data_IF_990288061368
#
_entry.id   IF_990288061368
#
_cell.length_a   1.000
_cell.length_b   1.000
_cell.length_c   1.000
_cell.angle_alpha   90.00
_cell.angle_beta   90.00
_cell.angle_gamma   90.00
#
_symmetry.space_group_name_H-M   'P 1'
#
loop_
_entity.id
_entity.type
_entity.pdbx_description
1 polymer ?
#
# COMPACT_ATOMS: atom_id res chain seq x y z
N UNK A 1 -1.70 -8.81 51.62
CA UNK A 1 -1.09 -8.78 50.57
C UNK A 1 -1.97 -8.28 49.52
N UNK A 2 -3.16 -8.10 49.51
CA UNK A 2 -4.41 -7.56 48.63
C UNK A 2 -3.64 -6.03 47.85
N UNK A 3 -3.13 -5.68 48.88
CA UNK A 3 -3.01 -3.99 48.25
C UNK A 3 -2.11 -3.58 47.90
N UNK A 4 -1.15 -4.92 48.08
CA UNK A 4 0.20 -4.32 47.25
C UNK A 4 -0.23 -4.72 45.90
N UNK A 5 -0.62 -5.75 45.47
CA UNK A 5 -1.28 -6.13 44.29
C UNK A 5 -2.20 -5.12 43.35
N UNK A 6 -2.97 -4.15 44.20
CA UNK A 6 -3.89 -3.16 43.61
C UNK A 6 -2.78 -1.76 43.27
N UNK A 7 -1.84 -1.56 44.17
CA UNK A 7 -0.72 -0.53 43.88
C UNK A 7 -0.27 -0.89 42.66
N UNK A 8 0.48 -2.00 42.62
CA UNK A 8 1.10 -2.20 41.37
C UNK A 8 0.62 -2.59 39.99
N UNK A 9 -0.97 -2.74 40.15
CA UNK A 9 -1.56 -2.35 38.79
C UNK A 9 -1.56 -1.18 38.80
N UNK A 10 -2.02 0.05 39.60
CA UNK A 10 -2.38 1.07 39.13
C UNK A 10 -1.10 1.74 38.56
N UNK A 11 0.04 1.49 39.35
CA UNK A 11 1.76 1.90 38.48
C UNK A 11 1.82 1.28 37.01
N UNK A 12 1.47 0.29 37.00
CA UNK A 12 1.79 -0.49 35.77
C UNK A 12 0.67 0.47 34.75
N UNK A 13 -0.69 0.69 35.11
CA UNK A 13 -1.58 1.38 33.99
C UNK A 13 -1.18 2.79 34.00
N UNK A 14 -0.44 3.12 35.12
CA UNK A 14 -0.14 4.89 34.65
C UNK A 14 1.08 5.25 34.34
N UNK A 15 2.00 3.73 33.93
CA UNK A 15 3.09 3.75 33.04
C UNK A 15 2.85 3.32 31.64
N UNK A 16 1.65 2.62 31.48
CA UNK A 16 1.08 2.49 30.22
C UNK A 16 0.31 3.55 29.56
N UNK A 17 -0.08 4.22 30.19
CA UNK A 17 -1.05 5.17 29.99
C UNK A 17 0.10 6.75 29.35
N UNK A 18 1.00 6.64 30.05
CA UNK A 18 1.99 7.46 29.65
C UNK A 18 3.11 7.56 28.68
N UNK A 19 3.54 5.87 28.11
CA UNK A 19 3.83 5.49 27.59
C UNK A 19 2.59 5.37 26.37
N UNK A 20 1.43 5.79 26.31
CA UNK A 20 0.33 5.40 25.25
C UNK A 20 0.48 7.35 24.71
N UNK A 21 0.50 7.98 25.90
CA UNK A 21 0.83 9.44 25.52
C UNK A 21 1.82 10.22 25.19
N UNK A 22 2.98 9.48 25.19
CA UNK A 22 4.45 9.66 24.62
C UNK A 22 4.34 9.47 23.28
N UNK A 23 4.06 8.42 22.65
CA UNK A 23 3.79 7.94 21.72
C UNK A 23 2.42 8.59 20.97
N UNK A 24 1.51 9.20 21.20
CA UNK A 24 0.79 10.25 20.00
C UNK A 24 1.26 11.58 20.93
N UNK A 25 2.28 11.63 21.12
CA UNK A 25 2.91 13.09 21.00
C UNK A 25 4.08 13.24 19.86
N UNK A 26 4.33 11.53 20.50
CA UNK A 26 5.55 11.44 18.84
C UNK A 26 5.19 11.39 17.83
N UNK A 27 4.11 10.88 17.44
CA UNK A 27 2.98 10.94 16.09
C UNK A 27 2.87 12.00 16.29
N UNK A 28 2.04 13.24 16.71
CA UNK A 28 1.83 14.15 16.26
C UNK A 28 2.95 15.36 16.06
N UNK A 29 4.15 14.91 16.45
CA UNK A 29 5.52 15.93 15.61
C UNK A 29 5.59 15.74 14.45
N UNK A 30 5.96 14.14 14.33
CA UNK A 30 6.06 13.44 13.14
C UNK A 30 5.14 13.65 11.96
N UNK A 31 3.81 14.00 12.03
CA UNK A 31 2.84 14.33 11.30
C UNK A 31 2.86 15.88 11.00
N UNK A 32 3.61 16.44 11.76
CA UNK A 32 3.50 18.54 12.35
C UNK A 32 4.90 18.50 11.12
N UNK A 33 6.44 17.44 10.83
CA UNK A 33 7.38 17.74 10.07
C UNK A 33 6.38 17.23 9.18
N UNK A 34 6.37 16.29 8.58
CA UNK A 34 5.50 15.74 7.21
C UNK A 34 5.16 16.38 6.23
N UNK A 35 3.93 17.75 7.53
CA UNK A 35 3.39 18.46 6.96
C UNK A 35 3.92 19.98 6.27
N UNK A 36 5.03 19.72 6.68
CA UNK A 36 6.04 20.87 6.71
C UNK A 36 6.64 21.00 5.88
N UNK A 37 6.85 19.80 5.11
CA UNK A 37 7.81 19.53 3.91
C UNK A 37 7.52 20.50 2.52
N UNK A 38 8.13 20.58 2.18
CA UNK A 38 7.92 21.66 0.79
C UNK A 38 6.92 20.28 -0.40
N UNK A 39 7.33 18.95 -0.21
CA UNK A 39 6.65 18.74 -1.15
C UNK A 39 5.30 18.46 -1.03
N UNK A 40 4.88 19.08 0.75
CA UNK A 40 3.34 18.57 0.72
C UNK A 40 2.43 20.41 1.43
N UNK A 41 3.33 20.95 0.23
CA UNK A 41 2.78 22.60 0.11
C UNK A 41 1.31 22.17 -0.60
N UNK A 42 0.30 22.93 -0.06
CA UNK A 42 -1.09 23.11 -0.70
C UNK A 42 -1.11 23.33 -1.92
N UNK A 43 -0.29 24.01 -2.77
CA UNK A 43 -0.13 23.54 -4.32
C UNK A 43 0.30 21.90 -5.06
N UNK A 44 0.19 21.31 -4.18
CA UNK A 44 0.36 19.62 -4.03
C UNK A 44 -0.99 19.05 -4.04
N UNK A 45 -2.25 19.66 -3.57
CA UNK A 45 -3.37 18.72 -3.49
C UNK A 45 -4.19 18.68 -4.69
N UNK A 46 -4.83 17.32 -4.14
CA UNK A 46 -5.11 16.60 -5.55
C UNK A 46 -6.47 17.36 -6.03
N UNK A 47 -7.11 18.52 -5.34
CA UNK A 47 -8.08 19.09 -5.16
C UNK A 47 -7.76 20.28 -6.58
N UNK A 48 -6.55 20.37 -6.33
CA UNK A 48 -5.87 21.75 -7.30
C UNK A 48 -5.47 21.14 -8.53
N UNK A 49 -5.69 20.04 -8.83
CA UNK A 49 -5.65 19.36 -9.98
C UNK A 49 -6.74 19.30 -10.89
N UNK A 50 -6.31 19.22 -12.42
CA UNK A 50 -7.83 19.44 -13.33
C UNK A 50 -7.80 18.00 -13.98
N UNK A 51 -9.35 17.83 -14.25
CA UNK A 51 -9.74 16.58 -14.58
C UNK A 51 -9.04 16.36 -16.32
N UNK A 52 -8.81 15.07 -16.66
CA UNK A 52 -8.32 15.04 -18.01
C UNK A 52 -9.64 14.87 -18.64
N UNK A 53 -10.25 15.63 -19.98
CA UNK A 53 -11.31 15.22 -20.53
C UNK A 53 -11.11 13.91 -21.59
N UNK A 54 -12.04 12.80 -21.15
CA UNK A 54 -12.10 12.10 -21.97
C UNK A 54 -10.75 10.90 -21.70
N UNK A 55 -10.23 10.04 -20.68
CA UNK A 55 -9.63 9.35 -19.91
C UNK A 55 -10.43 8.37 -19.50
N UNK A 56 -9.34 7.12 -20.68
CA UNK A 56 -10.18 5.59 -20.46
C UNK A 56 -10.42 5.00 -19.45
N UNK A 57 -9.77 6.20 -18.36
CA UNK A 57 -10.60 5.32 -16.81
C UNK A 57 -11.43 5.55 -16.61
N UNK A 58 -12.42 6.75 -17.13
CA UNK A 58 -13.21 7.63 -16.30
C UNK A 58 -14.28 6.66 -16.08
N UNK A 59 -15.08 6.67 -14.99
CA UNK A 59 -16.42 5.96 -14.44
C UNK A 59 -15.69 4.78 -14.21
N UNK A 60 -14.17 4.05 -14.12
CA UNK A 60 -13.98 2.74 -13.89
C UNK A 60 -14.25 2.66 -11.69
N UNK A 61 -14.67 1.42 -11.74
CA UNK A 61 -14.13 1.55 -9.89
C UNK A 61 -12.62 0.38 -10.12
N UNK A 62 -12.20 0.99 -9.23
CA UNK A 62 -10.78 0.60 -9.13
C UNK A 62 -10.89 0.48 -7.28
N UNK A 63 -10.23 -0.79 -7.21
CA UNK A 63 -10.56 -1.46 -6.03
C UNK A 63 -8.67 -0.54 -5.35
N UNK A 64 -8.00 -0.29 -4.97
CA UNK A 64 -6.58 -0.18 -4.33
C UNK A 64 -6.67 -0.47 -2.72
N UNK A 65 -5.55 -1.79 -2.93
CA UNK A 65 -5.55 -2.32 -1.74
C UNK A 65 -4.11 -2.13 -1.55
N UNK A 66 -3.30 -1.63 0.12
CA UNK A 66 -2.52 -1.62 0.16
C UNK A 66 -2.04 -1.05 1.43
N UNK A 67 -0.88 -0.66 1.35
CA UNK A 67 -0.49 0.05 2.86
C UNK A 67 -0.33 1.16 3.13
N UNK A 68 0.53 1.87 4.01
CA UNK A 68 1.23 3.79 3.84
C UNK A 68 1.20 3.91 3.27
N UNK A 69 2.10 3.77 2.11
CA UNK A 69 2.22 3.96 0.61
C UNK A 69 0.86 4.48 -0.28
N UNK A 70 -0.15 3.95 -0.53
CA UNK A 70 -1.12 3.59 -0.93
C UNK A 70 -2.34 4.53 -0.09
N UNK A 71 -2.23 4.85 1.11
CA UNK A 71 -2.74 5.65 1.86
C UNK A 71 -2.47 7.00 1.68
N UNK A 72 -0.84 6.99 1.54
CA UNK A 72 -0.24 8.38 1.38
C UNK A 72 0.25 8.55 2.78
N UNK A 73 0.65 7.88 3.60
CA UNK A 73 0.72 8.20 5.17
C UNK A 73 1.70 9.65 5.51
N UNK A 74 2.58 9.93 4.20
CA UNK A 74 3.77 11.06 4.20
C UNK A 74 2.87 11.84 3.43
N UNK A 75 2.00 12.37 2.74
CA UNK A 75 1.19 13.21 2.33
C UNK A 75 0.12 13.30 2.75
N UNK A 76 -0.29 13.51 3.88
CA UNK A 76 -1.34 13.85 4.40
C UNK A 76 -2.95 12.78 4.50
N UNK A 77 -2.40 11.85 3.98
CA UNK A 77 -3.44 10.94 3.27
C UNK A 77 -3.91 10.81 2.18
N UNK A 78 -3.04 11.83 1.22
CA UNK A 78 -3.54 12.13 -0.27
C UNK A 78 -2.31 10.89 -0.99
N UNK A 79 -2.73 9.91 -1.93
CA UNK A 79 -1.73 9.54 -2.54
C UNK A 79 -2.08 9.76 -4.02
N UNK A 80 -1.25 8.62 -4.81
CA UNK A 80 -1.86 8.43 -6.59
C UNK A 80 -3.49 8.11 -6.58
N UNK A 81 -4.09 7.62 -5.67
CA UNK A 81 -5.67 6.83 -5.04
C UNK A 81 -6.49 8.65 -5.84
N UNK A 82 -6.13 9.34 -4.78
CA UNK A 82 -7.08 10.45 -5.09
C UNK A 82 -6.89 11.56 -6.23
N UNK A 83 -5.38 11.18 -6.97
CA UNK A 83 -5.01 12.02 -8.20
C UNK A 83 -5.62 10.94 -9.39
N UNK A 84 -6.31 9.48 -9.46
CA UNK A 84 -6.76 8.89 -10.33
C UNK A 84 -8.19 9.46 -10.20
N UNK A 85 -8.92 9.31 -9.20
CA UNK A 85 -10.01 10.06 -8.67
C UNK A 85 -10.35 11.19 -9.54
N UNK A 86 -9.64 12.41 -9.36
CA UNK A 86 -9.40 14.23 -9.36
C UNK A 86 -9.32 14.10 -10.92
N UNK A 87 -8.03 13.12 -11.33
CA UNK A 87 -7.23 13.24 -12.81
C UNK A 87 -8.33 12.58 -14.04
N UNK A 88 -8.73 11.46 -13.65
CA UNK A 88 -9.08 10.56 -14.39
C UNK A 88 -10.75 10.56 -13.88
N UNK A 89 -11.15 10.42 -12.88
CA UNK A 89 -12.84 10.32 -12.65
C UNK A 89 -12.74 9.08 -12.04
N UNK A 90 -11.94 8.27 -12.00
CA UNK A 90 -12.65 6.71 -11.51
C UNK A 90 -13.61 6.68 -9.97
N UNK A 91 -13.96 6.44 -9.78
CA UNK A 91 -14.42 5.34 -8.48
C UNK A 91 -13.78 4.59 -8.15
N UNK A 92 -13.07 5.34 -7.14
CA UNK A 92 -12.14 4.63 -6.23
C UNK A 92 -12.30 4.30 -5.05
N UNK A 93 -12.06 2.43 -4.63
CA UNK A 93 -12.34 1.96 -3.54
C UNK A 93 -10.66 2.07 -2.82
N UNK A 94 -10.23 2.71 -1.28
CA UNK A 94 -9.12 3.28 -1.16
C UNK A 94 -9.16 1.95 -0.10
N UNK A 95 -8.88 1.01 0.06
CA UNK A 95 -8.41 -0.10 1.13
C UNK A 95 -6.87 -0.07 1.53
N UNK A 96 -6.63 1.30 2.19
CA UNK A 96 -5.24 1.29 2.79
C UNK A 96 -5.15 1.39 3.86
N UNK A 97 -4.06 0.53 4.73
CA UNK A 97 -3.94 0.84 6.21
C UNK A 97 -2.29 0.66 6.21
N UNK A 98 -1.81 2.04 6.60
CA UNK A 98 -0.54 1.84 7.10
C UNK A 98 0.03 0.69 7.98
N UNK A 99 1.17 0.15 7.69
CA UNK A 99 1.87 -0.94 8.90
C UNK A 99 1.56 -2.41 8.55
N UNK A 100 0.31 -2.19 7.16
CA UNK A 100 0.02 -3.92 7.37
C UNK A 100 0.76 -4.72 6.26
N UNK A 101 0.56 -5.79 6.06
CA UNK A 101 1.06 -6.83 5.24
C UNK A 101 0.30 -7.55 3.91
N UNK A 102 1.20 -7.90 3.04
CA UNK A 102 0.44 -9.00 2.43
C UNK A 102 0.16 -10.44 2.99
N UNK A 103 1.42 -10.92 3.61
CA UNK A 103 1.16 -11.66 4.81
C UNK A 103 0.30 -11.71 6.06
N UNK A 104 -1.21 -12.78 5.92
CA UNK A 104 -1.49 -13.13 7.22
C UNK A 104 -1.07 -13.55 8.34
N UNK A 105 -0.25 -12.81 9.41
CA UNK A 105 0.33 -13.23 10.29
C UNK A 105 -0.28 -14.14 11.00
N UNK A 106 -1.37 -13.49 11.25
CA UNK A 106 -2.37 -15.17 12.38
C UNK A 106 -2.23 -14.86 13.56
N UNK A 107 -2.15 -13.33 13.98
CA UNK A 107 -1.05 -13.01 15.58
C UNK A 107 -2.14 -12.11 16.13
N UNK A 108 -2.59 -13.01 17.13
CA UNK A 108 -4.10 -12.20 18.35
C UNK A 108 -3.49 -10.53 18.44
N UNK A 109 -2.59 -10.35 18.56
CA UNK A 109 -1.74 -8.58 19.23
C UNK A 109 -2.02 -7.93 18.13
N UNK A 110 -1.99 -8.67 17.08
CA UNK A 110 -2.20 -7.61 15.64
C UNK A 110 -3.63 -7.50 15.18
N UNK A 111 -4.32 -8.88 15.31
CA UNK A 111 -5.52 -8.29 15.46
C UNK A 111 -6.38 -7.72 16.16
N UNK A 112 -5.90 -7.71 17.41
CA UNK A 112 -6.13 -6.44 18.35
C UNK A 112 -5.68 -4.76 18.10
N UNK A 113 -4.36 -4.94 17.45
CA UNK A 113 -3.66 -3.17 16.83
C UNK A 113 -4.78 -3.07 15.81
N UNK A 114 -5.23 -4.17 14.86
CA UNK A 114 -5.50 -3.34 13.85
C UNK A 114 -6.76 -3.81 13.20
N UNK A 115 -8.00 -4.53 14.29
CA UNK A 115 -9.15 -4.70 14.37
C UNK A 115 -9.59 -5.93 13.12
N UNK A 116 -8.77 -6.98 13.21
CA UNK A 116 -8.70 -8.22 12.49
C UNK A 116 -8.17 -7.65 10.30
N UNK A 117 -7.33 -6.24 10.76
CA UNK A 117 -7.10 -5.74 9.31
C UNK A 117 -6.10 -5.73 9.13
N UNK A 118 -5.54 -6.55 9.71
CA UNK A 118 -3.92 -6.44 9.93
C UNK A 118 -2.70 -6.89 8.34
N UNK A 119 -3.74 -7.80 7.51
CA UNK A 119 -2.89 -8.05 6.56
C UNK A 119 -3.77 -7.53 5.04
N UNK A 120 -3.49 -7.83 3.74
CA UNK A 120 -4.39 -7.27 2.54
C UNK A 120 -5.55 -8.21 2.61
N UNK A 121 -5.25 -9.59 2.86
CA UNK A 121 -6.15 -11.22 2.53
C UNK A 121 -7.27 -10.61 3.74
N UNK A 122 -7.13 -10.35 4.96
CA UNK A 122 -7.81 -10.16 6.02
C UNK A 122 -8.79 -9.12 5.49
N UNK A 123 -8.57 -7.73 5.11
CA UNK A 123 -9.33 -6.85 4.65
C UNK A 123 -9.76 -6.85 3.31
N UNK A 124 -8.94 -7.52 2.00
CA UNK A 124 -9.84 -8.15 0.89
C UNK A 124 -11.06 -8.54 0.98
N UNK A 125 -10.90 -9.31 2.50
CA UNK A 125 -12.47 -10.70 2.59
C UNK A 125 -13.36 -9.81 3.03
N UNK A 126 -13.48 -8.49 3.95
CA UNK A 126 -14.54 -7.68 4.66
C UNK A 126 -15.08 -6.93 3.34
N UNK A 127 -14.28 -6.53 2.14
CA UNK A 127 -15.09 -5.91 1.10
C UNK A 127 -16.32 -6.51 0.38
N UNK A 128 -17.19 -5.93 0.17
CA UNK A 128 -18.69 -6.50 -0.55
C UNK A 128 -18.29 -6.78 -1.84
N UNK A 129 -18.31 -8.33 -1.73
CA UNK A 129 -18.21 -9.10 -2.74
C UNK A 129 -19.56 -8.91 -3.83
N UNK A 130 -20.30 -7.86 -4.01
CA UNK A 130 -21.13 -7.43 -4.80
C UNK A 130 -20.61 -5.86 -5.63
N UNK A 131 -19.50 -5.69 -5.10
CA UNK A 131 -18.92 -4.37 -6.02
C UNK A 131 -18.65 -4.79 -7.46
N UNK A 132 -18.59 -4.20 -8.66
CA UNK A 132 -18.22 -4.38 -9.71
C UNK A 132 -17.06 -3.36 -9.90
N UNK A 133 -16.11 -4.19 -9.80
CA UNK A 133 -14.92 -3.82 -9.89
C UNK A 133 -14.49 -3.56 -11.60
N UNK A 134 -13.85 -3.02 -11.58
CA UNK A 134 -13.21 -3.27 -13.26
C UNK A 134 -11.82 -3.63 -13.03
N UNK A 135 -11.08 -3.01 -11.62
CA UNK A 135 -9.93 -4.07 -11.64
C UNK A 135 -9.82 -3.66 -9.87
N UNK A 136 -8.57 -4.24 -9.56
CA UNK A 136 -8.25 -4.76 -8.28
C UNK A 136 -6.30 -3.76 -8.31
N UNK A 137 -6.19 -2.89 -7.64
CA UNK A 137 -4.26 -2.54 -8.10
C UNK A 137 -4.25 -2.67 -6.53
N UNK A 138 -3.15 -3.34 -6.23
CA UNK A 138 -2.12 -4.15 -5.35
C UNK A 138 -1.14 -3.61 -4.90
N UNK A 139 -0.10 -3.10 -3.98
CA UNK A 139 0.94 -2.29 -3.45
C UNK A 139 1.87 -4.10 -3.60
N UNK A 140 2.43 -4.10 -3.92
CA UNK A 140 3.96 -4.80 -3.24
C UNK A 140 4.29 -4.29 -1.98
N UNK A 141 4.24 -4.79 -0.80
CA UNK A 141 4.42 -4.37 0.71
C UNK A 141 5.42 -4.63 0.45
N UNK A 142 6.15 -3.15 1.53
CA UNK A 142 7.28 -2.73 1.79
C UNK A 142 7.61 -3.25 3.11
N UNK A 143 6.38 -3.35 3.80
CA UNK A 143 6.32 -3.91 5.34
C UNK A 143 6.76 -5.19 5.75
N UNK A 144 6.51 -5.80 4.56
CA UNK A 144 6.65 -7.77 4.41
C UNK A 144 8.37 -7.29 4.16
N UNK A 145 8.83 -6.73 3.27
CA UNK A 145 10.67 -6.19 3.26
C UNK A 145 11.32 -5.96 4.85
N UNK A 146 10.34 -5.19 5.31
CA UNK A 146 11.05 -4.29 6.40
C UNK A 146 11.37 -5.43 7.35
N UNK A 147 10.11 -6.35 7.84
CA UNK A 147 9.91 -7.04 8.90
C UNK A 147 10.59 -8.50 8.32
N UNK A 148 11.22 -8.66 7.24
CA UNK A 148 11.82 -9.88 6.87
C UNK A 148 10.89 -11.20 6.80
N UNK A 149 9.59 -11.08 6.42
CA UNK A 149 8.46 -11.98 5.93
C UNK A 149 9.43 -12.97 5.12
N UNK A 150 8.99 -14.42 5.08
CA UNK A 150 9.24 -15.34 4.15
C UNK A 150 9.04 -14.95 3.24
N UNK A 151 9.99 -15.45 2.17
CA UNK A 151 9.31 -15.26 0.65
C UNK A 151 8.40 -16.38 0.34
N UNK A 152 8.67 -17.04 0.49
CA UNK A 152 7.99 -18.66 0.29
C UNK A 152 8.18 -18.98 -1.26
N UNK A 153 7.46 -20.01 -2.03
CA UNK A 153 7.63 -20.49 -2.98
C UNK A 153 6.76 -20.49 -4.09
N UNK A 154 6.81 -20.52 -5.20
CA UNK A 154 5.56 -20.71 -5.81
C UNK A 154 4.72 -21.45 -6.00
N UNK A 155 3.49 -21.73 -6.01
CA UNK A 155 2.54 -22.78 -5.94
C UNK A 155 2.86 -23.25 -7.55
N UNK A 156 2.68 -25.49 -7.36
CA UNK A 156 2.08 -25.86 -8.90
C UNK A 156 0.69 -25.41 -9.03
N UNK A 157 0.05 -25.36 -8.22
CA UNK A 157 -1.53 -25.12 -8.16
C UNK A 157 -2.03 -23.99 -8.62
N UNK A 158 -3.08 -23.83 -9.18
CA UNK A 158 -4.09 -22.44 -9.19
C UNK A 158 -5.34 -22.69 -7.91
N UNK A 159 -5.36 -23.70 -7.05
CA UNK A 159 -6.47 -23.63 -6.70
C UNK A 159 -6.06 -22.58 -4.61
N UNK A 160 -7.23 -21.73 -4.77
CA UNK A 160 -6.56 -20.95 -3.67
C UNK A 160 -6.18 -21.50 -2.44
N UNK A 161 -6.95 -22.92 -1.97
CA UNK A 161 -6.49 -23.73 -0.44
C UNK A 161 -5.31 -24.27 -0.58
N UNK A 162 -4.41 -24.39 -1.98
CA UNK A 162 -3.07 -24.86 -2.01
C UNK A 162 -1.92 -23.46 -1.31
N UNK A 163 -2.26 -22.43 -1.56
CA UNK A 163 -1.43 -21.25 -1.18
C UNK A 163 -1.51 -20.82 0.43
N UNK A 164 -0.08 -21.14 0.48
CA UNK A 164 0.52 -20.43 1.88
C UNK A 164 0.52 -18.76 2.09
N UNK A 165 -0.35 -18.72 2.82
CA UNK A 165 -0.45 -17.17 3.18
C UNK A 165 0.16 -16.53 4.51
N UNK A 166 0.91 -17.23 4.67
CA UNK A 166 2.16 -17.57 5.63
C UNK A 166 3.56 -16.74 5.12
N UNK A 167 3.21 -16.60 4.01
CA UNK A 167 4.67 -16.14 2.74
C UNK A 167 4.02 -15.03 2.00
N UNK A 168 5.00 -14.63 1.43
CA UNK A 168 4.75 -13.31 0.28
C UNK A 168 4.03 -13.60 -0.87
N UNK A 169 5.14 -14.59 -1.43
CA UNK A 169 4.51 -15.71 -2.81
C UNK A 169 2.89 -15.95 -2.57
N UNK A 170 2.67 -17.04 -1.31
CA UNK A 170 1.29 -17.29 -1.25
C UNK A 170 0.38 -16.05 -1.03
N UNK A 171 0.73 -15.46 -0.32
CA UNK A 171 -0.52 -14.14 0.02
C UNK A 171 -0.67 -13.64 -1.40
N UNK A 172 0.23 -13.31 -2.44
CA UNK A 172 0.26 -12.85 -3.58
C UNK A 172 -0.97 -13.47 -4.83
N UNK A 173 -0.36 -15.16 -4.84
CA UNK A 173 -1.07 -15.86 -5.60
C UNK A 173 -2.51 -16.09 -5.06
N UNK A 174 -2.88 -16.11 -3.68
CA UNK A 174 -4.22 -15.80 -2.75
C UNK A 174 -5.06 -14.28 -3.39
N UNK A 175 -4.24 -13.20 -2.90
CA UNK A 175 -4.92 -12.26 -3.27
C UNK A 175 -5.25 -12.37 -4.81
N UNK A 176 -4.94 -12.58 -5.87
CA UNK A 176 -4.88 -12.88 -7.20
C UNK A 176 -6.05 -13.71 -7.81
N UNK A 177 -6.17 -14.94 -7.01
CA UNK A 177 -7.35 -15.94 -7.06
C UNK A 177 -8.44 -15.46 -6.39
N UNK A 178 -8.21 -14.88 -5.43
CA UNK A 178 -9.32 -14.33 -4.69
C UNK A 178 -10.28 -13.05 -5.29
N UNK A 179 -9.58 -12.27 -5.67
CA UNK A 179 -9.98 -10.77 -6.39
C UNK A 179 -10.54 -11.69 -7.99
N UNK A 180 -10.61 -12.29 -8.42
CA UNK A 180 -10.48 -12.92 -9.81
C UNK A 180 -11.58 -13.78 -9.95
N UNK A 181 -11.71 -14.52 -8.33
CA UNK A 181 -13.25 -15.48 -8.52
C UNK A 181 -14.08 -14.25 -7.75
N UNK A 182 -13.90 -13.16 -6.88
CA UNK A 182 -15.04 -12.32 -6.54
C UNK A 182 -15.45 -11.52 -7.23
N UNK A 183 -14.46 -10.90 -8.01
CA UNK A 183 -15.04 -9.84 -8.76
C UNK A 183 -14.89 -9.72 -10.08
N UNK A 184 -14.32 -11.01 -10.92
CA UNK A 184 -13.98 -11.07 -12.18
C UNK A 184 -13.33 -10.26 -13.16
N UNK A 185 -12.22 -9.43 -12.42
CA UNK A 185 -11.79 -8.25 -13.19
C UNK A 185 -10.08 -8.33 -13.11
N UNK A 186 -9.35 -7.84 -13.84
CA UNK A 186 -7.80 -7.84 -13.93
C UNK A 186 -7.25 -7.64 -12.16
N UNK A 187 -6.11 -7.80 -12.10
CA UNK A 187 -5.13 -7.67 -10.82
C UNK A 187 -3.92 -6.73 -11.50
N UNK A 188 -3.69 -5.84 -10.52
CA UNK A 188 -2.58 -5.07 -11.37
C UNK A 188 -1.79 -4.87 -9.85
N UNK A 189 -0.19 -5.41 -10.24
CA UNK A 189 0.53 -5.21 -8.64
C UNK A 189 1.46 -3.82 -8.79
N UNK A 190 1.68 -2.99 -8.08
CA UNK A 190 2.63 -1.87 -8.10
C UNK A 190 3.79 -1.85 -7.26
N UNK A 191 5.11 -1.67 -7.72
CA UNK A 191 6.20 -1.67 -6.99
C UNK A 191 6.14 -0.34 -6.44
N UNK A 192 7.29 -0.20 -5.19
CA UNK A 192 7.72 0.90 -4.90
C UNK A 192 8.45 1.83 -5.86
N UNK A 193 9.11 3.01 -5.77
CA UNK A 193 10.37 3.24 -6.42
C UNK A 193 11.47 2.67 -5.41
N UNK A 194 12.45 3.01 -6.33
CA UNK A 194 13.96 2.16 -5.73
C UNK A 194 13.96 2.82 -4.29
N UNK A 195 14.55 1.65 -3.71
CA UNK A 195 15.21 1.78 -2.38
C UNK A 195 16.03 0.62 -2.14
N UNK A 196 17.30 0.93 -1.06
CA UNK A 196 18.04 0.06 -0.75
C UNK A 196 17.49 -1.31 0.18
N UNK A 197 16.88 -1.96 -0.57
CA UNK A 197 16.61 -3.31 0.46
C UNK A 197 16.62 -4.47 -0.43
N UNK A 198 17.58 -5.80 0.02
CA UNK A 198 17.70 -6.96 -0.48
C UNK A 198 16.52 -7.76 -0.87
N UNK A 199 15.80 -7.72 0.54
CA UNK A 199 14.45 -8.46 0.90
C UNK A 199 13.48 -7.71 -0.11
N UNK A 200 12.87 -6.43 -0.49
CA UNK A 200 12.19 -5.94 -1.41
C UNK A 200 12.31 -6.35 -2.72
N UNK A 201 13.82 -6.30 -3.68
CA UNK A 201 14.61 -6.47 -4.20
C UNK A 201 13.78 -8.25 -4.73
N UNK A 202 14.18 -9.45 -3.97
CA UNK A 202 13.76 -10.47 -4.00
C UNK A 202 12.00 -10.46 -4.12
N UNK A 203 12.07 -9.56 -3.38
CA UNK A 203 10.23 -9.66 -3.45
C UNK A 203 9.41 -9.12 -5.29
N UNK A 204 10.67 -8.28 -5.65
CA UNK A 204 10.21 -7.61 -6.99
C UNK A 204 10.25 -8.74 -8.18
N UNK A 205 11.45 -9.66 -7.89
CA UNK A 205 12.10 -10.42 -9.06
C UNK A 205 10.88 -11.56 -8.88
N UNK A 206 10.55 -11.53 -7.52
CA UNK A 206 9.29 -12.94 -7.42
C UNK A 206 7.95 -12.65 -8.44
N UNK A 207 7.65 -11.48 -7.80
CA UNK A 207 6.48 -10.49 -8.78
C UNK A 207 6.13 -10.73 -10.14
N UNK A 208 7.50 -10.36 -10.88
CA UNK A 208 7.77 -10.92 -11.90
C UNK A 208 7.86 -12.51 -12.51
N UNK A 209 7.82 -13.02 -11.58
CA UNK A 209 7.45 -14.80 -11.87
C UNK A 209 6.28 -14.84 -12.39
N UNK A 210 5.75 -14.51 -11.05
CA UNK A 210 4.07 -14.42 -10.66
C UNK A 210 3.43 -14.01 -11.94
N UNK A 211 3.81 -12.57 -12.43
CA UNK A 211 3.50 -12.29 -13.46
C UNK A 211 3.36 -13.25 -14.39
N UNK A 212 4.34 -13.78 -15.13
CA UNK A 212 4.29 -15.04 -15.53
C UNK A 212 3.15 -15.99 -15.62
N UNK A 213 3.41 -16.22 -14.64
CA UNK A 213 2.27 -17.80 -14.07
C UNK A 213 1.03 -17.02 -14.37
N UNK A 214 0.40 -15.53 -13.99
CA UNK A 214 -1.05 -15.44 -13.79
C UNK A 214 -1.48 -14.91 -14.33
N UNK A 215 -0.95 -13.97 -15.46
CA UNK A 215 -1.05 -13.13 -16.54
C UNK A 215 -1.59 -11.60 -15.43
N UNK A 216 -1.09 -11.27 -14.66
CA UNK A 216 -1.38 -9.89 -13.84
C UNK A 216 -0.51 -8.77 -14.53
N UNK A 217 -0.97 -7.05 -14.52
CA UNK A 217 -0.35 -6.23 -14.54
C UNK A 217 0.36 -5.97 -13.77
N UNK A 218 1.33 -5.38 -13.82
CA UNK A 218 2.90 -4.73 -13.28
C UNK A 218 3.35 -3.44 -13.41
N UNK A 219 2.86 -2.37 -12.30
CA UNK A 219 3.07 -1.21 -12.90
C UNK A 219 4.77 -1.19 -11.88
N UNK A 220 6.04 -1.49 -12.64
CA UNK A 220 6.95 -1.81 -12.29
C UNK A 220 8.03 -0.84 -12.48
N UNK A 221 7.93 0.75 -10.51
CA UNK A 221 8.61 1.73 -10.57
C UNK A 221 9.65 1.31 -10.03
N UNK A 222 9.98 -0.40 -9.15
CA UNK A 222 11.72 -0.43 -8.65
C UNK A 222 12.56 -0.71 -10.12
N UNK A 223 12.52 -1.33 -10.84
CA UNK A 223 13.63 -1.61 -11.89
C UNK A 223 13.57 -0.55 -13.25
N UNK A 224 12.64 -0.13 -13.07
CA UNK A 224 12.39 1.08 -14.15
C UNK A 224 13.69 2.71 -13.99
N UNK A 225 14.71 2.33 -14.44
CA UNK A 225 15.86 3.20 -14.85
C UNK A 225 15.65 4.63 -14.60
N UNK A 226 15.31 4.87 -15.94
CA UNK A 226 14.23 5.98 -16.71
C UNK A 226 13.47 6.68 -15.57
N UNK A 227 12.67 5.93 -15.01
CA UNK A 227 12.03 6.67 -13.52
C UNK A 227 12.74 6.76 -12.74
N UNK A 228 13.72 6.04 -12.06
CA UNK A 228 14.92 6.41 -10.96
C UNK A 228 15.86 7.44 -10.87
N UNK A 229 16.05 7.92 -12.22
CA UNK A 229 17.17 9.35 -12.55
C UNK A 229 16.40 10.13 -12.06
N UNK A 230 16.26 10.67 -10.99
CA UNK A 230 16.02 11.36 -10.54
C UNK A 230 16.88 12.60 -9.74
N UNK A 231 17.37 13.54 -9.65
CA UNK A 231 18.23 14.59 -8.87
C UNK A 231 18.08 14.33 -7.59
N UNK A 232 19.06 14.43 -6.56
CA UNK A 232 18.88 14.61 -4.75
C UNK A 232 17.85 15.60 -4.94
N UNK A 233 17.54 16.86 -5.20
CA UNK A 233 17.04 18.24 -5.30
C UNK A 233 15.80 17.40 -5.09
N UNK A 234 14.66 16.63 -6.72
CA UNK A 234 13.82 16.55 -6.98
C UNK A 234 13.82 14.93 -5.75
N UNK A 235 14.10 14.83 -5.55
CA UNK A 235 14.25 13.46 -4.83
C UNK A 235 14.03 14.03 -3.09
N UNK A 236 14.62 15.25 -2.80
CA UNK A 236 14.83 15.68 -1.92
C UNK A 236 13.08 16.34 -1.31
N UNK A 237 12.67 16.92 -2.49
CA UNK A 237 11.20 17.44 -2.88
C UNK A 237 10.23 16.11 -2.86
N UNK A 238 10.50 15.23 -3.34
CA UNK A 238 9.40 14.09 -3.39
C UNK A 238 9.10 12.93 -2.73
N UNK A 239 10.47 12.49 -1.88
CA UNK A 239 10.24 11.46 -1.27
C UNK A 239 10.59 12.41 0.63
N UNK A 240 9.50 11.95 1.62
CA UNK A 240 9.67 11.86 2.59
C UNK A 240 10.71 11.18 3.37
N UNK A 241 11.32 9.88 2.77
CA UNK A 241 11.63 9.21 3.60
C UNK A 241 11.73 8.28 2.13
N UNK A 242 12.66 6.91 2.53
CA UNK A 242 13.31 5.86 1.23
C UNK A 242 11.90 5.15 0.70
N UNK A 243 11.29 5.17 1.54
CA UNK A 243 9.46 4.40 1.00
C UNK A 243 8.20 5.38 0.68
N UNK A 244 8.20 6.59 1.56
CA UNK A 244 6.95 7.15 1.08
C UNK A 244 7.31 8.49 0.76
N UNK A 245 6.32 9.09 -0.78
CA UNK A 245 6.79 9.76 -0.93
C UNK A 245 5.55 11.33 -0.76
N UNK A 246 6.03 12.03 -0.56
CA UNK A 246 5.47 13.19 -0.65
C UNK A 246 3.93 13.79 -1.34
N UNK A 247 3.17 14.69 -1.24
CA UNK A 247 2.32 15.10 -2.37
C UNK A 247 3.08 15.25 -3.41
N UNK A 248 4.07 16.00 -3.84
CA UNK A 248 4.87 16.47 -4.81
C UNK A 248 5.45 15.20 -5.66
N UNK A 249 5.83 14.44 -5.16
CA UNK A 249 5.91 12.92 -5.23
C UNK A 249 4.94 12.22 -5.98
N UNK A 250 4.05 12.08 -5.43
CA UNK A 250 2.77 11.61 -5.58
C UNK A 250 2.26 12.18 -7.28
N UNK A 251 2.15 13.26 -7.61
CA UNK A 251 1.88 14.45 -8.63
C UNK A 251 2.82 14.12 -10.16
N UNK A 252 4.01 14.94 -9.98
CA UNK A 252 4.65 15.28 -10.48
C UNK A 252 5.96 13.63 -10.91
N UNK A 253 5.86 13.03 -10.11
CA UNK A 253 6.62 11.58 -10.43
C UNK A 253 6.15 10.22 -10.51
N UNK A 254 5.27 9.79 -9.35
CA UNK A 254 4.54 9.10 -9.78
C UNK A 254 3.60 8.54 -10.44
N UNK A 255 2.48 9.57 -10.72
CA UNK A 255 1.01 9.51 -11.25
C UNK A 255 1.58 9.34 -12.51
N UNK A 256 2.48 10.34 -13.18
CA UNK A 256 2.26 10.49 -14.69
C UNK A 256 2.62 8.68 -15.30
N UNK A 257 3.59 7.55 -14.50
CA UNK A 257 3.93 7.12 -14.94
C UNK A 257 2.99 5.62 -14.08
N UNK A 258 2.20 6.13 -13.25
CA UNK A 258 1.14 5.10 -12.59
C UNK A 258 0.06 4.63 -14.03
N UNK A 259 -0.46 6.27 -14.19
CA UNK A 259 -1.72 6.55 -14.98
C UNK A 259 -1.49 5.95 -16.95
N UNK A 260 -0.56 6.11 -17.22
CA UNK A 260 0.27 5.19 -18.30
C UNK A 260 0.34 4.32 -18.54
N UNK A 261 0.65 3.21 -17.50
CA UNK A 261 0.91 2.30 -17.19
C UNK A 261 -0.18 1.27 -16.79
N UNK A 262 -1.31 2.02 -16.12
CA UNK A 262 -2.88 1.30 -15.45
C UNK A 262 -3.47 1.31 -17.15
N UNK A 263 -3.38 2.46 -17.45
CA UNK A 263 -4.05 3.08 -19.26
C UNK A 263 -3.92 1.60 -20.20
N UNK A 264 -2.02 1.32 -20.33
CA UNK A 264 -2.18 0.35 -21.13
C UNK A 264 -2.76 -1.12 -20.57
N UNK A 265 -2.10 -1.16 -19.40
CA UNK A 265 -2.35 -2.33 -18.87
C UNK A 265 -4.42 -2.68 -19.02
N UNK A 266 -4.78 -1.93 -18.75
CA UNK A 266 -6.82 -1.78 -19.25
C UNK A 266 -6.91 -1.71 -20.16
N UNK A 267 -6.15 -1.57 -21.60
CA UNK A 267 -6.77 -1.93 -22.57
C UNK A 267 -6.38 -2.67 -23.34
N UNK A 268 -5.66 -3.30 -22.99
CA UNK A 268 -5.24 -5.05 -23.38
C UNK A 268 -6.40 -6.36 -22.82
#
# INVERSE_FOLDING_TARGET
MKKWSARIIIILLAILLLLWLALKIYISIEERKRADMLGNADKYNADQLTKHSGSPLEGKTIIFLGSSVTYGAAAEGQSFVELFEAVDGINAIKEAVSGTTLVDKNSALADVAFGNGDSYIKRLKQLNPSIKADCVVVQLSTNDATLKLPLGEISGSTDIADFDTQTVTGAIEWIIRYSRDTWNCPVVFYTGSRYDSAEYAAMVDRLMELKEKWDIGVIDLYTDDAFNAIDDELYSLYMADPIHPTKAGYIEWWFPKMEEDLVRILAN
#
